data_IF_355827039096
#
_entry.id   IF_355827039096
#
_cell.length_a   1.000
_cell.length_b   1.000
_cell.length_c   1.000
_cell.angle_alpha   90.00
_cell.angle_beta   90.00
_cell.angle_gamma   90.00
#
_symmetry.space_group_name_H-M   'P 1'
#
loop_
_entity.id
_entity.type
_entity.pdbx_description
1 polymer ?
#
# COMPACT_ATOMS: atom_id res chain seq x y z
N UNK A 1 -50.48 38.13 -5.65
CA UNK A 1 -50.01 36.59 -5.89
C UNK A 1 -48.20 36.58 -6.18
N UNK A 2 -47.49 37.81 -6.76
CA UNK A 2 -46.05 37.71 -7.12
C UNK A 2 -45.69 37.69 -6.06
N UNK A 3 -45.81 38.18 -4.83
CA UNK A 3 -44.77 38.96 -3.31
C UNK A 3 -45.12 37.35 -2.85
N UNK A 4 -45.62 36.64 -2.70
CA UNK A 4 -45.49 35.45 -1.97
C UNK A 4 -44.56 34.90 -2.33
N UNK A 5 -44.41 34.47 -3.75
CA UNK A 5 -43.55 33.56 -4.76
C UNK A 5 -42.30 34.10 -4.55
N UNK A 6 -42.09 35.17 -4.49
CA UNK A 6 -40.63 35.51 -4.03
C UNK A 6 -40.03 35.46 -2.95
N UNK A 7 -40.88 35.86 -1.74
CA UNK A 7 -40.84 35.80 -0.52
C UNK A 7 -40.14 34.23 0.03
N UNK A 8 -41.11 32.99 -0.67
CA UNK A 8 -40.69 31.68 -0.72
C UNK A 8 -39.51 31.35 -1.38
N UNK A 9 -39.16 32.20 -2.43
CA UNK A 9 -37.42 31.73 -3.08
C UNK A 9 -36.58 32.15 -2.34
N UNK A 10 -36.93 32.95 -1.41
CA UNK A 10 -35.67 34.08 -0.78
C UNK A 10 -35.63 33.50 0.58
N UNK A 11 -36.64 32.55 0.83
CA UNK A 11 -36.39 32.38 2.26
C UNK A 11 -35.75 30.56 1.89
N UNK A 12 -36.20 29.95 1.00
CA UNK A 12 -35.37 28.43 0.53
C UNK A 12 -33.92 28.89 0.09
N UNK A 13 -34.23 30.31 -0.44
CA UNK A 13 -32.12 30.08 -0.67
C UNK A 13 -31.39 30.27 0.30
N UNK A 14 -32.27 31.57 1.79
CA UNK A 14 -31.62 31.64 2.83
C UNK A 14 -31.31 30.08 3.71
N UNK A 15 -32.45 28.99 3.50
CA UNK A 15 -32.31 27.19 4.29
C UNK A 15 -31.35 26.72 3.44
N UNK A 16 -31.32 27.16 1.79
CA UNK A 16 -29.96 26.32 1.22
C UNK A 16 -28.70 27.14 2.12
N UNK A 17 -28.69 28.06 1.86
CA UNK A 17 -27.12 28.63 2.45
C UNK A 17 -26.90 28.03 3.85
N UNK A 18 -27.53 28.22 4.55
CA UNK A 18 -27.62 27.93 6.17
C UNK A 18 -27.28 26.20 5.71
N UNK A 19 -28.47 25.52 5.45
CA UNK A 19 -27.86 24.35 5.04
C UNK A 19 -26.46 23.49 4.38
N UNK A 20 -26.12 24.67 3.60
CA UNK A 20 -24.29 24.36 3.40
C UNK A 20 -23.21 24.70 4.52
N UNK A 21 -23.84 25.91 5.16
CA UNK A 21 -22.56 26.81 6.48
C UNK A 21 -22.80 25.52 7.14
N UNK A 22 -23.89 24.64 8.09
CA UNK A 22 -23.94 24.38 9.28
C UNK A 22 -24.15 22.38 9.15
N UNK A 23 -24.20 22.14 7.91
CA UNK A 23 -24.72 20.87 7.85
C UNK A 23 -23.10 20.12 7.53
N UNK A 24 -22.52 19.86 8.72
CA UNK A 24 -21.33 19.28 8.02
C UNK A 24 -21.40 18.22 6.93
N UNK A 25 -20.53 18.59 5.61
CA UNK A 25 -20.39 17.65 4.51
C UNK A 25 -19.81 16.30 5.36
N UNK A 26 -20.22 14.88 4.84
CA UNK A 26 -20.04 13.42 5.09
C UNK A 26 -18.43 13.50 4.54
N UNK A 27 -17.78 13.41 5.50
CA UNK A 27 -16.40 12.94 4.92
C UNK A 27 -16.86 12.34 4.45
N UNK A 28 -15.52 12.07 3.22
CA UNK A 28 -15.30 11.42 2.21
C UNK A 28 -14.60 9.98 3.10
N UNK A 29 -15.33 8.93 2.59
CA UNK A 29 -14.26 7.61 3.20
C UNK A 29 -12.83 7.57 2.88
N UNK A 30 -12.18 7.49 3.44
CA UNK A 30 -10.68 7.82 3.29
C UNK A 30 -10.37 6.64 2.11
N UNK A 31 -10.04 7.16 1.26
CA UNK A 31 -9.01 5.91 0.29
C UNK A 31 -8.31 4.88 0.78
N UNK A 32 -8.32 3.72 0.44
CA UNK A 32 -7.72 2.51 0.89
C UNK A 32 -5.85 3.11 1.27
N UNK A 33 -5.88 2.95 2.18
CA UNK A 33 -4.10 3.33 2.41
C UNK A 33 -3.52 2.73 1.55
N UNK A 34 -3.94 1.05 0.95
CA UNK A 34 -3.01 -0.06 0.31
C UNK A 34 -3.69 0.39 -1.38
N UNK A 35 -2.93 0.21 -2.19
CA UNK A 35 -2.89 0.38 -3.59
C UNK A 35 -4.12 -0.59 -3.96
N UNK A 36 -4.72 -0.32 -4.64
CA UNK A 36 -5.94 -1.58 -5.01
C UNK A 36 -5.08 -3.04 -5.74
N UNK A 37 -3.81 -2.39 -6.56
CA UNK A 37 -3.62 -3.70 -7.26
C UNK A 37 -2.27 -4.49 -6.27
N UNK A 38 -2.03 -3.58 -5.17
CA UNK A 38 -1.36 -4.44 -3.70
C UNK A 38 -2.53 -5.10 -3.16
N UNK A 39 -3.37 -4.71 -2.91
CA UNK A 39 -4.34 -5.48 -2.62
C UNK A 39 -4.98 -6.71 -3.24
N UNK A 40 -5.09 -6.64 -4.25
CA UNK A 40 -5.36 -7.80 -5.10
C UNK A 40 -4.25 -9.38 -5.41
N UNK A 41 -2.64 -8.20 -4.98
CA UNK A 41 -1.97 -9.56 -4.92
C UNK A 41 -2.19 -10.06 -3.89
N UNK A 42 -2.07 -9.47 -2.45
CA UNK A 42 -1.73 -9.95 -1.09
C UNK A 42 -3.03 -10.99 -1.25
N UNK A 43 -4.33 -10.58 -1.29
CA UNK A 43 -5.33 -11.44 -1.28
C UNK A 43 -5.34 -12.85 -2.35
N UNK A 44 -4.47 -12.78 -3.55
CA UNK A 44 -3.92 -13.91 -4.21
C UNK A 44 -3.16 -14.72 -3.77
N UNK A 45 -2.04 -14.05 -2.58
CA UNK A 45 -1.12 -15.04 -1.87
C UNK A 45 -1.60 -15.69 -0.87
N UNK A 46 -3.03 -15.04 -0.35
CA UNK A 46 -3.44 -16.15 1.15
C UNK A 46 -3.97 -16.48 0.15
N UNK A 47 -4.88 -16.77 -0.82
CA UNK A 47 -5.53 -17.40 -1.19
C UNK A 47 -4.54 -19.37 -1.83
N UNK A 48 -4.07 -18.77 -2.19
CA UNK A 48 -2.37 -19.92 -2.82
C UNK A 48 -2.04 -20.47 -1.97
N UNK A 49 -1.99 -19.79 -0.60
CA UNK A 49 -1.17 -20.65 0.93
C UNK A 49 -1.90 -21.24 1.49
N UNK A 50 -3.32 -20.42 1.25
CA UNK A 50 -4.56 -21.80 1.85
C UNK A 50 -4.35 -22.86 0.89
N UNK A 51 -4.21 -22.85 -0.33
CA UNK A 51 -4.90 -23.82 -1.43
C UNK A 51 -3.25 -24.70 -0.86
N UNK A 52 -2.47 -24.28 -0.76
CA UNK A 52 -1.10 -25.15 -0.46
C UNK A 52 -1.04 -25.71 1.06
N UNK A 53 -1.47 -25.19 1.85
CA UNK A 53 -2.39 -25.48 3.02
C UNK A 53 -3.14 -27.62 2.84
N UNK A 54 -3.88 -26.99 1.97
CA UNK A 54 -5.36 -27.97 2.04
C UNK A 54 -5.13 -29.20 1.05
N UNK A 55 -3.90 -29.12 0.36
CA UNK A 55 -3.51 -30.03 -1.09
C UNK A 55 -2.51 -31.31 -0.66
N UNK A 56 -3.09 -32.05 -0.57
CA UNK A 56 -1.94 -33.35 -0.51
C UNK A 56 -1.32 -34.24 -2.16
N UNK A 57 -1.66 -33.27 -2.94
CA UNK A 57 -0.66 -34.26 -4.08
C UNK A 57 0.47 -33.06 -4.08
N UNK A 58 2.10 -33.84 -4.12
CA UNK A 58 2.89 -33.41 -4.27
C UNK A 58 3.03 -32.35 -5.53
N UNK A 59 2.79 -32.74 -6.80
CA UNK A 59 3.10 -32.29 -7.24
C UNK A 59 1.72 -30.80 -7.61
N UNK A 60 1.10 -31.22 -7.56
CA UNK A 60 -0.01 -29.66 -7.32
C UNK A 60 0.40 -28.78 -5.94
N UNK A 61 0.92 -29.26 -5.28
CA UNK A 61 2.02 -28.20 -3.86
C UNK A 61 3.02 -27.76 -4.33
N UNK A 62 4.18 -28.78 -5.40
CA UNK A 62 5.56 -27.54 -6.32
C UNK A 62 4.29 -26.77 -7.07
N UNK A 63 3.43 -26.96 -8.04
CA UNK A 63 2.79 -25.92 -8.86
C UNK A 63 2.22 -24.71 -8.19
N UNK A 64 1.77 -24.99 -7.00
CA UNK A 64 1.19 -24.15 -5.89
C UNK A 64 2.75 -23.03 -4.84
N UNK A 65 3.51 -23.48 -4.97
CA UNK A 65 4.44 -23.08 -4.24
C UNK A 65 5.48 -21.82 -5.81
N UNK A 66 5.21 -22.34 -7.05
CA UNK A 66 5.56 -21.66 -7.96
C UNK A 66 4.45 -20.28 -8.30
N UNK A 67 3.52 -20.12 -8.27
CA UNK A 67 2.49 -19.06 -8.21
C UNK A 67 2.71 -18.76 -7.21
N UNK A 68 3.00 -18.96 -5.89
CA UNK A 68 3.51 -18.23 -4.84
C UNK A 68 4.73 -17.30 -5.37
N UNK A 69 5.67 -17.91 -5.43
CA UNK A 69 6.85 -17.40 -5.60
C UNK A 69 6.60 -16.68 -6.81
N UNK A 70 5.62 -16.25 -7.77
CA UNK A 70 5.30 -15.28 -9.19
C UNK A 70 4.55 -14.34 -8.23
N UNK A 71 3.77 -14.68 -7.41
CA UNK A 71 2.69 -13.43 -6.79
C UNK A 71 3.73 -12.43 -5.85
N UNK A 72 4.90 -13.37 -5.32
CA UNK A 72 5.94 -12.49 -4.62
C UNK A 72 6.75 -11.27 -5.24
N UNK A 73 6.99 -11.97 -6.57
CA UNK A 73 7.91 -11.39 -7.34
C UNK A 73 6.99 -10.05 -7.48
N UNK A 74 5.71 -10.16 -7.98
CA UNK A 74 4.87 -9.33 -8.45
C UNK A 74 4.81 -8.17 -7.63
N UNK A 75 4.87 -8.90 -6.14
CA UNK A 75 4.66 -7.93 -5.10
C UNK A 75 6.12 -6.82 -4.44
N UNK A 76 7.33 -7.28 -4.87
CA UNK A 76 8.04 -6.79 -4.98
C UNK A 76 8.36 -5.38 -5.86
N UNK A 77 8.34 -6.27 -7.04
CA UNK A 77 8.07 -5.20 -8.26
C UNK A 77 6.88 -4.24 -8.14
N UNK A 78 5.65 -4.46 -7.99
CA UNK A 78 5.04 -3.66 -7.36
C UNK A 78 5.23 -2.31 -6.44
N UNK A 79 6.01 -2.50 -5.29
CA UNK A 79 6.47 -2.20 -4.24
C UNK A 79 7.94 -0.99 -4.75
N UNK A 80 8.66 -0.94 -5.46
CA UNK A 80 9.54 -0.89 -6.28
C UNK A 80 9.54 0.09 -6.98
N UNK A 81 8.37 -0.35 -7.83
CA UNK A 81 7.49 0.99 -8.71
C UNK A 81 7.03 2.50 -8.10
N UNK A 82 6.22 1.78 -7.49
CA UNK A 82 6.04 2.83 -5.86
C UNK A 82 7.00 3.54 -5.84
N UNK A 83 7.88 3.08 -5.12
CA UNK A 83 9.02 3.68 -4.42
C UNK A 83 9.58 4.90 -5.89
N UNK A 84 9.81 4.46 -7.17
CA UNK A 84 10.58 5.14 -8.01
C UNK A 84 9.24 6.29 -8.31
N UNK A 85 8.43 5.95 -8.65
CA UNK A 85 6.82 7.02 -8.84
C UNK A 85 7.15 8.00 -7.67
N UNK A 86 7.48 7.90 -6.88
CA UNK A 86 7.77 9.08 -4.99
C UNK A 86 8.33 9.75 -5.72
N UNK A 87 9.66 8.71 -5.84
CA UNK A 87 11.17 9.44 -5.98
C UNK A 87 10.98 10.59 -7.01
N UNK A 88 10.67 9.72 -8.63
CA UNK A 88 10.39 11.18 -9.43
C UNK A 88 9.25 12.34 -8.79
N UNK A 89 8.69 12.27 -8.26
CA UNK A 89 7.77 13.12 -8.08
C UNK A 89 8.64 14.07 -7.08
N UNK A 90 8.96 13.50 -6.21
CA UNK A 90 10.10 14.43 -4.89
C UNK A 90 11.14 15.47 -5.81
N UNK A 91 11.63 14.33 -7.12
CA UNK A 91 12.73 15.08 -7.78
C UNK A 91 11.76 16.45 -8.59
N UNK A 92 10.71 16.14 -8.96
CA UNK A 92 9.83 17.05 -9.64
C UNK A 92 9.51 18.01 -9.17
N UNK A 93 9.25 17.87 -7.74
CA UNK A 93 8.67 19.03 -7.22
C UNK A 93 9.61 19.94 -5.56
N UNK A 94 10.97 18.71 -5.71
CA UNK A 94 11.89 19.94 -4.91
C UNK A 94 12.32 21.26 -5.24
N UNK A 95 12.52 20.91 -6.68
CA UNK A 95 12.88 22.43 -7.82
C UNK A 95 11.80 23.51 -7.17
N UNK A 96 10.36 23.47 -6.71
CA UNK A 96 10.00 24.72 -6.05
C UNK A 96 9.32 24.62 -4.75
N UNK A 97 9.77 23.61 -4.30
CA UNK A 97 9.58 23.34 -2.53
C UNK A 97 10.97 22.59 -2.04
N UNK A 98 11.39 22.84 -1.47
CA UNK A 98 13.25 21.79 -1.16
C UNK A 98 12.41 21.36 0.22
N UNK A 99 11.32 21.62 1.02
CA UNK A 99 11.50 20.93 2.25
C UNK A 99 10.74 19.80 1.81
N UNK A 100 10.41 19.28 0.70
CA UNK A 100 9.47 18.15 0.22
C UNK A 100 10.51 17.01 0.18
N UNK A 101 12.29 17.11 -0.21
CA UNK A 101 12.67 16.41 -0.26
C UNK A 101 13.26 15.99 1.30
N UNK A 102 13.18 16.97 2.38
CA UNK A 102 13.26 16.71 3.64
C UNK A 102 12.24 15.65 4.06
N UNK A 103 11.00 15.71 3.96
CA UNK A 103 9.84 15.29 4.47
C UNK A 103 10.09 13.75 3.21
N UNK A 104 10.39 13.81 2.60
CA UNK A 104 11.04 12.53 2.13
C UNK A 104 11.84 11.35 2.65
N UNK A 105 12.97 12.32 3.39
CA UNK A 105 14.20 12.14 3.94
C UNK A 105 13.81 11.00 5.43
N UNK A 106 12.66 12.26 6.10
CA UNK A 106 12.70 11.72 7.57
C UNK A 106 11.56 10.21 7.45
N UNK A 107 10.78 10.14 6.77
CA UNK A 107 9.82 9.09 6.47
C UNK A 107 10.69 7.74 5.82
N UNK A 108 12.04 7.84 5.63
CA UNK A 108 12.89 6.58 5.39
C UNK A 108 13.68 6.48 6.39
N UNK A 109 13.90 7.56 6.74
CA UNK A 109 15.02 7.07 8.99
C UNK A 109 13.94 6.39 9.31
N UNK A 110 12.63 6.31 9.86
CA UNK A 110 12.13 5.38 10.33
C UNK A 110 11.22 4.37 9.84
N UNK A 111 11.81 3.69 9.09
CA UNK A 111 11.63 2.04 8.54
C UNK A 111 12.59 1.42 9.13
N UNK A 112 12.04 0.52 9.82
CA UNK A 112 12.72 -0.90 10.23
C UNK A 112 13.73 -1.47 9.22
N UNK A 113 15.01 -1.39 9.44
CA UNK A 113 16.15 -1.85 8.76
C UNK A 113 16.21 -3.36 8.64
N UNK A 114 15.70 -3.98 9.82
CA UNK A 114 15.56 -5.08 10.30
C UNK A 114 15.74 -6.47 8.68
N UNK A 115 16.70 -7.32 8.81
CA UNK A 115 16.23 -7.89 7.71
C UNK A 115 15.39 -9.08 8.48
N UNK A 116 14.03 -9.31 7.42
CA UNK A 116 13.91 -10.55 7.84
C UNK A 116 14.16 -11.79 7.31
N UNK A 117 13.02 -13.05 7.87
CA UNK A 117 13.37 -13.95 7.66
C UNK A 117 14.12 -14.33 6.74
N UNK A 118 15.37 -15.50 6.65
CA UNK A 118 16.33 -15.76 5.51
C UNK A 118 16.02 -17.07 4.98
N UNK A 119 15.54 -17.44 3.71
CA UNK A 119 15.17 -18.51 3.25
C UNK A 119 16.56 -19.01 2.49
N UNK A 120 16.54 -20.50 3.14
CA UNK A 120 17.66 -21.68 2.74
C UNK A 120 16.65 -22.93 2.64
N UNK A 121 17.13 -22.83 1.28
CA UNK A 121 16.47 -24.80 0.91
C UNK A 121 15.05 -25.49 1.29
N UNK A 122 14.15 -24.13 1.50
CA UNK A 122 13.00 -24.40 2.10
C UNK A 122 13.05 -24.15 3.54
N UNK A 123 14.10 -23.47 4.84
CA UNK A 123 13.49 -23.49 5.67
C UNK A 123 13.77 -21.99 6.21
N UNK A 124 13.56 -21.43 7.10
CA UNK A 124 13.31 -19.61 7.38
C UNK A 124 14.33 -19.62 8.75
N UNK A 125 15.35 -18.76 8.49
CA UNK A 125 15.77 -18.13 9.67
C UNK A 125 15.35 -17.27 9.85
N UNK A 126 15.41 -16.91 11.16
CA UNK A 126 14.91 -15.75 12.01
C UNK A 126 16.30 -14.97 12.58
N UNK A 127 16.81 -15.59 13.22
CA UNK A 127 18.30 -14.79 13.72
C UNK A 127 19.34 -14.12 13.04
N UNK A 128 19.40 -12.79 13.11
CA UNK A 128 20.25 -11.69 12.80
C UNK A 128 22.01 -12.47 11.79
N UNK A 129 22.55 -12.47 13.35
CA UNK A 129 23.88 -13.05 13.08
C UNK A 129 23.70 -14.38 12.45
N UNK A 130 23.29 -15.53 12.26
CA UNK A 130 22.99 -16.58 11.18
C UNK A 130 22.43 -15.80 10.11
N UNK A 131 21.75 -15.13 9.73
CA UNK A 131 21.43 -14.87 8.67
C UNK A 131 23.09 -13.68 7.94
N UNK A 132 23.59 -13.22 8.76
CA UNK A 132 24.62 -12.37 7.94
C UNK A 132 25.91 -13.87 7.96
N UNK A 133 26.15 -14.55 8.78
CA UNK A 133 27.32 -15.66 8.55
C UNK A 133 26.45 -16.29 7.37
N UNK A 134 25.28 -16.91 6.72
CA UNK A 134 25.12 -17.36 6.13
C UNK A 134 25.08 -16.87 4.38
N UNK A 135 25.13 -15.39 4.76
CA UNK A 135 24.86 -14.42 3.26
C UNK A 135 26.79 -14.08 3.30
N UNK A 136 27.65 -14.21 4.08
CA UNK A 136 29.28 -14.00 4.07
C UNK A 136 29.49 -15.27 3.12
N UNK A 137 28.98 -16.71 4.20
CA UNK A 137 29.44 -18.17 3.13
C UNK A 137 29.15 -18.25 2.01
N UNK A 138 28.06 -17.52 1.35
CA UNK A 138 27.08 -17.97 -0.02
C UNK A 138 27.69 -17.03 -1.07
N UNK A 139 28.29 -15.82 -0.63
CA UNK A 139 28.62 -14.62 -1.31
C UNK A 139 30.44 -14.45 -1.49
N UNK A 140 31.12 -15.20 -0.26
CA UNK A 140 32.25 -15.06 -0.73
C UNK A 140 32.72 -16.15 -1.26
#
# INVERSE_FOLDING_TARGET
>A
KKNTETCINILLSCLLMLCIKLIPRKKTRSKSKIPRKRKKLLNRMKMLKREKHRTYSKLKEKMLEKKIHETETMLIHHRKEERRTKEKKVIENMKNNPKVLFDYINKQKDRDTKIGPFKIQNEYIYDQKEICKLLVTQYN
#
